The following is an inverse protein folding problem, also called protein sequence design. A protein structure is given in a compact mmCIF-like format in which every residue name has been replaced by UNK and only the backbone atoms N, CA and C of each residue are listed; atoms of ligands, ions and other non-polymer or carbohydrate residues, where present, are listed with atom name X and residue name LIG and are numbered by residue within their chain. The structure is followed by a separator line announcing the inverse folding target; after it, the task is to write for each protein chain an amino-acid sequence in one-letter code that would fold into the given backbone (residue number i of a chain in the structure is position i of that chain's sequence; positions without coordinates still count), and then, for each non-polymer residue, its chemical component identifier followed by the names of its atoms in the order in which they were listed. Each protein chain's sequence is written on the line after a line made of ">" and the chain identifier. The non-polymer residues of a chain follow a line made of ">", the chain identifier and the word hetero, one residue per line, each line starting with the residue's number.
data_IF_359437731999
#
_entry.id   IF_359437731999
#
_cell.length_a   1.000
_cell.length_b   1.000
_cell.length_c   1.000
_cell.angle_alpha   90.00
_cell.angle_beta   90.00
_cell.angle_gamma   90.00
#
_symmetry.space_group_name_H-M   'P 1'
#
loop_
_entity.id
_entity.type
_entity.pdbx_description
1 polymer ?
#
# COMPACT_ATOMS: atom_id res chain seq x y z
N UNK A 1 11.59 9.45 -30.73
CA UNK A 1 11.76 8.03 -31.43
C UNK A 1 10.31 7.38 -30.31
N UNK A 2 9.17 6.82 -30.42
CA UNK A 2 8.29 5.95 -29.33
C UNK A 2 8.65 4.96 -28.97
N UNK A 3 9.19 4.41 -27.52
CA UNK A 3 9.63 3.16 -26.99
C UNK A 3 8.76 1.90 -27.64
N UNK A 4 9.66 1.11 -27.93
CA UNK A 4 9.25 -0.16 -28.38
C UNK A 4 8.26 -0.65 -27.20
N UNK A 5 7.18 -1.47 -27.17
CA UNK A 5 7.10 -2.96 -26.24
C UNK A 5 7.94 -3.73 -25.32
N UNK A 6 9.04 -4.09 -26.07
CA UNK A 6 10.29 -4.70 -25.58
C UNK A 6 10.89 -3.67 -24.84
N UNK A 7 10.90 -2.90 -24.79
CA UNK A 7 12.17 -0.95 -24.42
C UNK A 7 11.85 -0.84 -22.86
N UNK A 8 12.79 -1.59 -21.87
CA UNK A 8 12.92 -1.62 -20.65
C UNK A 8 13.48 0.12 -20.37
N UNK A 9 12.29 0.27 -19.17
CA UNK A 9 12.46 1.96 -18.66
C UNK A 9 12.94 1.55 -16.82
N UNK A 10 13.33 2.39 -16.60
CA UNK A 10 13.66 2.18 -14.90
C UNK A 10 13.20 3.94 -14.78
N UNK A 11 12.47 3.91 -13.36
CA UNK A 11 11.58 4.62 -12.57
C UNK A 11 12.73 4.88 -11.36
N UNK A 12 12.24 5.75 -10.28
CA UNK A 12 12.38 6.06 -8.91
C UNK A 12 11.40 5.66 -8.23
N UNK A 13 11.33 5.27 -7.33
CA UNK A 13 10.16 4.98 -5.97
C UNK A 13 9.81 6.71 -5.79
N UNK A 14 10.54 7.15 -5.26
CA UNK A 14 10.57 8.58 -4.64
C UNK A 14 9.98 9.24 -5.39
N UNK A 15 9.55 9.11 -6.74
CA UNK A 15 9.05 9.86 -7.58
C UNK A 15 7.30 9.77 -7.68
N UNK A 16 7.16 8.34 -7.10
CA UNK A 16 5.58 8.48 -7.07
C UNK A 16 4.98 9.16 -5.46
N UNK A 17 3.97 9.25 -5.61
CA UNK A 17 3.02 9.65 -4.52
C UNK A 17 3.07 8.64 -3.36
N UNK A 18 3.77 8.66 -2.09
CA UNK A 18 3.88 8.23 -0.93
C UNK A 18 3.93 6.88 -1.60
N UNK A 19 4.79 6.31 -2.59
CA UNK A 19 5.05 5.10 -3.14
C UNK A 19 4.00 4.39 -3.53
N UNK A 20 3.20 5.37 -3.95
CA UNK A 20 2.07 4.33 -4.94
C UNK A 20 2.58 4.49 -6.79
N UNK A 21 2.94 3.32 -7.40
CA UNK A 21 3.15 3.27 -8.39
C UNK A 21 2.44 2.42 -9.66
N UNK A 22 1.49 1.52 -9.19
CA UNK A 22 0.33 1.30 -10.28
C UNK A 22 -1.06 1.60 -9.31
N UNK A 23 -1.98 1.93 -10.26
CA UNK A 23 -3.44 2.35 -10.09
C UNK A 23 -3.92 3.73 -11.21
N UNK A 24 -4.95 4.20 -10.80
CA UNK A 24 -5.99 4.67 -11.60
C UNK A 24 -5.64 5.83 -11.16
N UNK A 25 -4.48 6.63 -11.13
CA UNK A 25 -3.87 8.05 -10.56
C UNK A 25 -2.81 8.44 -11.48
N UNK A 26 -1.94 9.37 -11.22
CA UNK A 26 -1.01 10.56 -11.87
C UNK A 26 -0.03 10.66 -10.47
N UNK A 27 1.12 10.37 -10.16
CA UNK A 27 2.15 9.54 -11.55
C UNK A 27 1.89 7.82 -11.30
N UNK A 28 1.95 7.35 -12.37
CA UNK A 28 1.72 5.20 -12.19
C UNK A 28 2.76 5.29 -13.72
N UNK A 29 2.90 3.91 -13.30
CA UNK A 29 3.42 3.12 -14.38
C UNK A 29 2.77 2.31 -14.68
N UNK A 30 1.50 1.90 -14.34
CA UNK A 30 0.30 1.15 -15.14
C UNK A 30 -0.51 1.68 -14.75
N UNK A 31 -1.37 2.70 -15.55
CA UNK A 31 -2.55 2.64 -15.28
C UNK A 31 -3.79 1.81 -15.64
N UNK A 32 -4.35 1.51 -14.49
CA UNK A 32 -5.56 0.19 -14.45
C UNK A 32 -6.15 0.33 -13.04
N UNK A 33 -7.22 0.41 -12.70
CA UNK A 33 -8.21 0.21 -11.94
C UNK A 33 -8.60 -1.30 -11.55
N UNK A 34 -7.40 -2.13 -12.22
CA UNK A 34 -7.70 -3.87 -11.17
C UNK A 34 -7.06 -3.87 -10.23
N UNK A 35 -5.87 -2.95 -10.21
CA UNK A 35 -5.33 -3.26 -8.54
C UNK A 35 -4.13 -1.62 -8.25
N UNK A 36 -3.97 -1.60 -6.98
CA UNK A 36 -3.22 -0.34 -6.76
C UNK A 36 -2.00 -0.94 -5.84
N UNK A 37 -0.98 -0.76 -6.01
CA UNK A 37 0.55 -1.06 -5.71
C UNK A 37 0.86 -0.27 -5.20
N UNK A 38 1.67 -0.45 -3.92
CA UNK A 38 2.56 0.50 -3.20
C UNK A 38 3.97 -0.64 -2.86
N UNK A 39 4.81 0.24 -2.81
CA UNK A 39 6.04 0.49 -1.74
C UNK A 39 6.45 1.26 -0.57
N UNK A 40 6.05 1.60 0.66
CA UNK A 40 6.04 2.39 1.23
C UNK A 40 6.99 2.69 2.41
N UNK A 41 7.13 3.73 3.12
CA UNK A 41 8.59 3.61 4.26
C UNK A 41 8.25 4.01 5.08
N UNK A 42 7.87 3.87 6.54
CA UNK A 42 7.80 4.19 7.74
C UNK A 42 8.97 4.31 8.50
N UNK A 43 8.99 5.98 9.01
CA UNK A 43 9.65 5.65 10.27
C UNK A 43 9.23 5.55 11.65
N UNK A 44 10.23 4.73 12.62
CA UNK A 44 9.77 4.43 14.01
C UNK A 44 8.36 5.46 14.53
N UNK A 45 7.96 5.10 14.90
CA UNK A 45 6.98 5.81 15.52
C UNK A 45 5.92 6.38 15.07
N UNK A 46 5.77 6.44 13.28
CA UNK A 46 4.27 6.32 12.93
C UNK A 46 2.96 5.69 13.04
N UNK A 47 1.91 6.52 12.73
CA UNK A 47 0.83 5.73 12.64
C UNK A 47 0.56 6.65 11.83
N UNK A 48 -0.89 5.36 11.10
CA UNK A 48 -1.88 5.90 10.64
C UNK A 48 -3.29 5.44 11.35
N UNK A 49 -4.29 6.75 11.07
CA UNK A 49 -5.61 6.61 11.72
C UNK A 49 -6.44 5.55 10.97
N UNK A 50 -6.91 4.99 12.33
CA UNK A 50 -8.02 3.95 11.92
C UNK A 50 -8.86 3.93 10.74
N UNK A 51 -8.69 3.09 9.76
CA UNK A 51 -10.13 3.31 8.72
C UNK A 51 -9.96 1.99 8.11
N UNK A 52 -11.31 1.94 7.18
CA UNK A 52 -11.34 0.62 6.11
C UNK A 52 -11.97 1.09 4.79
N UNK A 53 -11.88 -0.15 4.25
CA UNK A 53 -12.02 0.12 2.50
C UNK A 53 -13.39 -0.40 2.66
N UNK A 54 -14.40 -0.67 1.44
CA UNK A 54 -15.80 -0.69 1.39
C UNK A 54 -16.10 -1.83 0.09
N UNK A 55 -14.73 -1.23 -0.93
CA UNK A 55 -14.63 -2.14 -2.22
C UNK A 55 -13.78 -3.11 -2.22
N UNK A 56 -11.95 -2.72 -1.87
CA UNK A 56 -10.96 -3.38 -1.95
C UNK A 56 -10.65 -4.37 -1.18
N UNK A 57 -10.28 -5.19 -1.14
CA UNK A 57 -9.05 -6.00 -0.40
C UNK A 57 -7.97 -5.41 -0.24
N UNK A 58 -7.65 -5.46 1.04
CA UNK A 58 -5.70 -4.87 1.16
C UNK A 58 -4.77 -6.34 1.50
N UNK A 59 -3.54 -6.05 0.95
CA UNK A 59 -2.84 -6.88 1.30
C UNK A 59 -1.27 -6.39 1.74
N UNK A 60 -0.75 -6.34 3.14
CA UNK A 60 -0.15 -5.86 2.93
C UNK A 60 0.95 -6.76 3.29
N UNK A 61 2.30 -6.74 3.18
CA UNK A 61 3.40 -7.35 3.62
C UNK A 61 4.80 -6.56 4.43
N UNK A 62 5.16 -7.10 5.53
CA UNK A 62 5.98 -6.40 5.88
C UNK A 62 7.33 -6.83 5.22
N UNK A 63 7.81 -6.37 4.47
CA UNK A 63 9.15 -6.15 4.00
C UNK A 63 10.20 -6.59 5.10
N UNK A 64 10.60 -5.35 5.71
CA UNK A 64 11.11 -5.10 6.87
C UNK A 64 11.34 -4.54 8.06
N UNK A 65 11.49 -4.52 9.26
CA UNK A 65 11.32 -3.77 10.41
C UNK A 65 10.19 -4.76 10.90
N UNK A 66 9.56 -3.79 11.88
CA UNK A 66 8.65 -3.95 12.94
C UNK A 66 7.34 -3.46 12.99
N UNK A 67 6.00 -3.76 12.96
CA UNK A 67 5.35 -2.92 13.33
C UNK A 67 4.07 -3.68 13.35
N UNK A 68 2.86 -2.80 14.47
CA UNK A 68 1.49 -3.27 14.86
C UNK A 68 0.17 -3.22 14.11
N UNK A 69 -0.62 -3.77 13.63
CA UNK A 69 -1.48 -3.93 12.56
C UNK A 69 -2.35 -4.27 12.76
N UNK A 70 -3.77 -3.75 13.20
CA UNK A 70 -5.17 -4.54 14.17
C UNK A 70 -4.98 -5.32 15.49
N UNK A 71 -4.07 -4.13 15.97
CA UNK A 71 -3.70 -4.98 17.36
C UNK A 71 -2.57 -6.31 17.26
N UNK A 72 -2.01 -6.49 16.41
CA UNK A 72 -1.22 -7.59 15.67
C UNK A 72 0.74 -6.92 15.99
N UNK A 73 1.18 -7.56 16.78
CA UNK A 73 2.84 -7.24 16.56
C UNK A 73 2.81 -8.23 15.26
N UNK A 74 3.62 -7.27 14.10
CA UNK A 74 4.05 -8.21 12.69
C UNK A 74 5.42 -7.80 12.68
N UNK A 75 6.28 -8.39 12.01
CA UNK A 75 7.75 -9.06 11.70
C UNK A 75 8.14 -8.90 9.62
N UNK A 76 9.34 -8.60 9.39
CA UNK A 76 9.52 -9.31 8.61
C UNK A 76 8.69 -10.30 7.82
N UNK A 77 8.04 -10.76 6.48
CA UNK A 77 7.98 -12.08 6.33
C UNK A 77 6.28 -11.91 6.69
N UNK A 78 5.57 -11.47 7.25
CA UNK A 78 4.29 -11.46 7.74
C UNK A 78 3.47 -10.78 6.67
N UNK A 79 2.18 -11.35 6.26
CA UNK A 79 1.67 -10.52 5.13
C UNK A 79 0.16 -10.64 5.95
N UNK A 80 -0.39 -9.60 6.21
CA UNK A 80 -1.93 -9.45 6.36
C UNK A 80 -2.62 -9.29 5.59
N UNK A 81 -3.74 -9.56 5.31
CA UNK A 81 -5.01 -9.86 4.52
C UNK A 81 -6.10 -9.06 5.55
N UNK A 82 -6.78 -7.63 4.59
CA UNK A 82 -7.64 -7.08 5.28
C UNK A 82 -8.91 -7.16 3.88
N UNK A 83 -9.87 -7.78 4.35
CA UNK A 83 -11.53 -8.16 3.34
C UNK A 83 -12.13 -6.66 3.43
N UNK A 84 -13.36 -5.99 2.60
CA UNK A 84 -13.57 -5.40 2.52
C UNK A 84 -14.30 -5.04 3.99
N UNK A 85 -14.66 -3.71 4.08
CA UNK A 85 -15.28 -3.53 5.81
C UNK A 85 -14.40 -3.93 6.79
N UNK A 86 -13.10 -4.08 6.91
CA UNK A 86 -12.46 -4.57 8.02
C UNK A 86 -11.55 -3.16 8.87
N UNK A 87 -11.91 -2.91 9.88
CA UNK A 87 -11.18 -1.51 10.16
C UNK A 87 -9.92 -1.67 10.32
N UNK A 88 -8.69 -0.95 10.34
CA UNK A 88 -7.17 -1.27 10.18
C UNK A 88 -6.67 0.00 10.73
N UNK A 89 -5.53 -0.11 11.37
CA UNK A 89 -4.56 0.46 12.20
C UNK A 89 -3.09 -0.05 11.99
N UNK A 90 -2.48 1.02 12.26
CA UNK A 90 -0.91 0.62 11.58
C UNK A 90 -0.08 2.12 12.94
N UNK A 91 1.08 1.24 13.03
CA UNK A 91 2.11 1.68 14.19
C UNK A 91 3.12 1.33 13.66
N UNK A 92 4.48 2.11 13.05
CA UNK A 92 5.18 1.43 13.05
C UNK A 92 6.27 1.37 14.62
N UNK A 93 7.16 0.06 14.80
CA UNK A 93 7.55 -0.29 15.83
C UNK A 93 8.89 0.85 15.83
N UNK A 94 9.60 0.25 14.62
CA UNK A 94 11.35 0.41 13.75
C UNK A 94 10.85 0.93 12.68
N UNK A 95 11.88 1.67 11.66
CA UNK A 95 11.12 1.56 10.85
C UNK A 95 11.56 0.91 9.49
N UNK A 96 10.29 0.68 9.25
CA UNK A 96 9.75 -0.61 8.81
C UNK A 96 8.86 0.20 6.99
N UNK A 97 9.44 -1.40 6.12
CA UNK A 97 9.33 -0.69 4.96
C UNK A 97 8.02 -2.00 5.00
N UNK A 98 6.58 -1.54 3.64
CA UNK A 98 5.57 -2.37 3.64
C UNK A 98 5.55 -2.42 1.93
N UNK A 99 4.84 -3.90 1.37
CA UNK A 99 4.40 -3.82 -0.15
C UNK A 99 3.06 -3.88 0.37
N UNK A 100 2.60 -2.84 -0.25
CA UNK A 100 0.68 -3.28 -0.49
C UNK A 100 -0.12 -3.45 -1.40
N UNK A 101 -1.17 -4.34 -1.94
CA UNK A 101 -1.55 -4.38 -2.69
C UNK A 101 -3.42 -4.27 -2.30
N UNK A 102 -4.15 -3.32 -3.08
CA UNK A 102 -5.58 -3.49 -3.11
C UNK A 102 -6.10 -3.78 -4.62
N UNK A 103 -7.28 -4.81 -4.16
CA UNK A 103 -7.89 -5.20 -5.15
C UNK A 103 -9.35 -5.27 -5.00
N UNK A 104 -9.81 -4.73 -5.75
CA UNK A 104 -9.92 -4.26 -7.10
C UNK A 104 -9.77 -2.60 -6.11
N UNK A 105 -8.74 -2.10 -7.62
CA UNK A 105 -8.19 -0.82 -7.61
C UNK A 105 -9.55 0.32 -7.17
N UNK A 106 -9.64 1.00 -6.27
CA UNK A 106 -10.77 2.31 -5.90
C UNK A 106 -10.39 3.15 -5.57
N UNK A 107 -10.22 4.24 -6.12
CA UNK A 107 -9.79 5.52 -5.95
C UNK A 107 -10.58 6.08 -4.96
N UNK A 108 -10.16 6.57 -3.93
CA UNK A 108 -11.15 7.31 -2.90
C UNK A 108 -11.82 6.08 -1.79
N UNK A 109 -11.71 5.05 -1.80
CA UNK A 109 -11.87 3.57 -1.30
C UNK A 109 -11.46 3.87 0.31
N UNK A 110 -11.41 5.27 0.91
CA UNK A 110 -10.65 4.56 2.21
C UNK A 110 -11.38 5.87 3.37
N UNK A 111 -12.23 5.52 4.19
CA UNK A 111 -13.20 5.71 5.23
C UNK A 111 -12.75 5.95 6.63
N UNK A 112 -12.37 6.74 7.41
CA UNK A 112 -11.73 7.17 8.89
C UNK A 112 -12.88 6.19 9.74
N UNK A 113 -12.27 5.78 10.44
CA UNK A 113 -13.10 4.59 11.22
C UNK A 113 -13.47 3.35 11.34
N UNK A 114 -14.33 3.07 12.12
CA UNK A 114 -14.72 1.24 11.67
C UNK A 114 -15.84 1.51 10.69
N UNK A 115 -16.45 0.82 10.00
CA UNK A 115 -17.82 0.83 8.88
C UNK A 115 -18.96 0.69 9.99
#
# INVERSE_FOLDING_TARGET
>A
MTPQATDVTVHKLADMTRGWFVGAFAPTLAHTDAVEVAVQHFAAGTEEAEHHHKIATEITVIVSGRAIMCGRELAAGDIVVLPPGTASSFRAVEDTVTTVVKYPGALGDKYLGRP
#
